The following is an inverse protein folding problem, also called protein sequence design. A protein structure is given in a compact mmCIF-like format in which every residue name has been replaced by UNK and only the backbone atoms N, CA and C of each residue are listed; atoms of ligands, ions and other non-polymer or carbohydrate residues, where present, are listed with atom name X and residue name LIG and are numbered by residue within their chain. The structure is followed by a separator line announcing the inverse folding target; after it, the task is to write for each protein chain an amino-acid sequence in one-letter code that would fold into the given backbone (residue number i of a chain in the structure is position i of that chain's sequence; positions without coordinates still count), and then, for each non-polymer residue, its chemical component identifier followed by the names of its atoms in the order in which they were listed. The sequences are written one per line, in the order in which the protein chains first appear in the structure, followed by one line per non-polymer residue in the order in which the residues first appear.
data_IF_890298175257
#
_entry.id   IF_890298175257
#
_cell.length_a   1.000
_cell.length_b   1.000
_cell.length_c   1.000
_cell.angle_alpha   90.00
_cell.angle_beta   90.00
_cell.angle_gamma   90.00
#
_symmetry.space_group_name_H-M   'P 1'
#
loop_
_entity.id
_entity.type
_entity.pdbx_description
1 polymer ?
#
# COMPACT_ATOMS: atom_id res chain seq x y z
N UNK A 1 9.02 2.70 -13.40
CA UNK A 1 8.69 3.48 -12.40
C UNK A 1 9.52 2.40 -11.06
N UNK A 2 10.38 2.56 -10.08
CA UNK A 2 10.95 1.69 -9.29
C UNK A 2 9.64 1.09 -8.30
N UNK A 3 9.68 -0.12 -8.50
CA UNK A 3 8.12 -0.92 -8.08
C UNK A 3 9.00 -1.47 -6.42
N UNK A 4 7.95 -1.68 -5.30
CA UNK A 4 8.34 -2.15 -4.29
C UNK A 4 6.99 -3.39 -3.57
N UNK A 5 7.10 -3.92 -2.20
CA UNK A 5 6.02 -4.80 -2.06
C UNK A 5 5.95 -4.46 -0.90
N UNK A 6 4.61 -4.23 -0.69
CA UNK A 6 3.58 -3.89 0.93
C UNK A 6 2.93 -5.53 1.28
N UNK A 7 3.14 -5.68 2.51
CA UNK A 7 2.50 -7.02 2.97
C UNK A 7 1.72 -6.37 4.30
N UNK A 8 0.55 -6.89 4.02
CA UNK A 8 -0.59 -7.17 4.89
C UNK A 8 -0.22 -7.21 6.47
N UNK A 9 0.02 -7.12 7.52
CA UNK A 9 0.20 -7.94 8.37
C UNK A 9 -1.21 -8.68 9.00
N UNK A 10 -2.41 -8.22 8.80
CA UNK A 10 -3.19 -9.31 9.40
C UNK A 10 -3.55 -10.77 8.55
N UNK A 11 -3.80 -10.34 7.28
CA UNK A 11 -3.44 -11.37 6.08
C UNK A 11 -2.21 -12.00 5.64
N UNK A 12 -1.26 -11.42 5.51
CA UNK A 12 0.52 -11.96 5.22
C UNK A 12 0.30 -11.83 3.81
N UNK A 13 -1.08 -11.37 3.01
CA UNK A 13 -0.72 -11.32 1.53
C UNK A 13 0.09 -10.18 1.05
N UNK A 14 0.74 -9.60 -0.07
CA UNK A 14 1.94 -9.24 -0.57
C UNK A 14 1.19 -8.52 -1.74
N UNK A 15 1.36 -7.31 -1.95
CA UNK A 15 1.18 -6.59 -3.39
C UNK A 15 2.19 -6.52 -3.99
N UNK A 16 2.07 -5.97 -4.82
CA UNK A 16 3.36 -5.56 -6.07
C UNK A 16 2.18 -3.89 -5.83
N UNK A 17 3.71 -2.84 -6.02
CA UNK A 17 2.72 -1.66 -5.98
C UNK A 17 4.43 -0.68 -6.59
N UNK A 18 3.87 0.77 -7.55
CA UNK A 18 4.22 1.39 -7.96
C UNK A 18 4.76 2.49 -6.79
N UNK A 19 6.14 2.61 -6.71
CA UNK A 19 6.65 3.88 -5.85
C UNK A 19 6.11 5.49 -6.33
N UNK A 20 5.49 6.05 -5.72
CA UNK A 20 5.17 7.13 -6.73
C UNK A 20 6.17 8.32 -5.91
N UNK A 21 6.51 8.27 -4.68
CA UNK A 21 7.26 9.44 -3.57
C UNK A 21 7.90 8.35 -2.98
N UNK A 22 9.04 8.40 -2.50
CA UNK A 22 10.07 8.27 -1.26
C UNK A 22 11.01 9.17 -0.61
N UNK A 23 11.01 8.69 0.70
CA UNK A 23 11.86 9.88 1.39
C UNK A 23 12.19 9.17 2.57
N UNK A 24 12.73 10.01 3.80
CA UNK A 24 13.04 9.35 5.31
C UNK A 24 11.97 8.57 6.18
N UNK A 25 10.90 9.61 5.61
CA UNK A 25 9.88 9.72 6.58
C UNK A 25 8.85 9.06 5.74
N UNK A 26 8.76 9.04 4.29
CA UNK A 26 7.05 8.56 3.95
C UNK A 26 7.68 7.71 2.49
N UNK A 27 6.35 7.26 2.40
CA UNK A 27 6.81 5.94 1.08
C UNK A 27 5.50 5.97 1.08
N UNK A 28 4.97 7.10 -0.96
CA UNK A 28 3.78 6.77 -1.16
C UNK A 28 3.53 6.00 -2.23
N UNK A 29 2.73 5.00 -2.29
CA UNK A 29 2.63 3.83 -3.61
C UNK A 29 1.41 3.24 -3.66
N UNK A 30 0.99 2.89 -5.42
CA UNK A 30 0.40 3.01 -5.76
C UNK A 30 -0.15 1.47 -5.99
N UNK A 31 -0.92 0.39 -6.03
CA UNK A 31 -1.18 -0.58 -6.28
C UNK A 31 -1.06 -1.05 -7.25
N UNK A 32 -0.65 -1.75 -8.26
CA UNK A 32 -0.09 -2.35 -9.25
C UNK A 32 -1.96 -2.62 -9.98
N UNK A 33 -1.91 -1.92 -10.95
CA UNK A 33 -3.79 -2.35 -11.88
C UNK A 33 -4.79 -1.55 -11.18
N UNK A 34 -4.14 -0.75 -10.25
CA UNK A 34 -5.16 0.42 -9.67
C UNK A 34 -4.93 1.57 -9.20
N UNK A 35 -6.26 2.59 -9.13
CA UNK A 35 -5.89 3.75 -8.54
C UNK A 35 -5.62 4.09 -7.33
N UNK A 36 -5.41 2.87 -6.53
CA UNK A 36 -5.32 3.23 -5.05
C UNK A 36 -3.97 3.64 -4.13
N UNK A 37 -3.97 4.48 -3.79
CA UNK A 37 -2.29 5.11 -2.74
C UNK A 37 -2.66 5.34 -1.49
N UNK A 38 -1.52 4.53 -1.43
CA UNK A 38 -1.53 3.97 0.18
C UNK A 38 0.02 5.20 0.69
N UNK A 39 0.01 5.49 1.71
CA UNK A 39 0.82 6.03 1.99
C UNK A 39 1.66 5.92 3.34
N UNK A 40 2.27 5.43 3.47
CA UNK A 40 3.25 4.78 4.54
C UNK A 40 4.51 5.72 5.26
N UNK A 41 4.14 5.49 6.61
CA UNK A 41 5.29 6.48 7.73
C UNK A 41 6.42 5.57 8.05
N UNK A 42 7.67 6.17 8.00
CA UNK A 42 9.01 5.17 8.55
C UNK A 42 8.36 5.38 10.39
N UNK A 43 8.55 4.38 11.15
CA UNK A 43 8.20 3.55 12.25
C UNK A 43 9.18 2.48 12.44
N UNK A 44 9.71 2.43 14.01
CA UNK A 44 11.25 1.80 13.65
C UNK A 44 12.16 0.68 13.06
N UNK A 45 12.48 1.92 11.71
CA UNK A 45 13.45 1.57 10.54
C UNK A 45 12.15 0.70 9.23
N UNK A 46 10.83 0.60 9.80
CA UNK A 46 9.93 0.42 8.44
C UNK A 46 9.03 0.94 7.84
N UNK A 47 8.72 1.33 6.89
CA UNK A 47 7.21 1.85 6.28
C UNK A 47 5.89 1.05 7.27
N UNK A 48 4.99 1.64 7.69
CA UNK A 48 4.49 1.34 8.24
C UNK A 48 2.97 2.43 7.86
N UNK A 49 1.72 1.73 7.72
CA UNK A 49 0.71 2.63 6.88
C UNK A 49 -0.46 2.11 7.39
N UNK A 50 -2.10 2.21 7.74
CA UNK A 50 -3.11 1.64 7.71
C UNK A 50 -3.80 2.43 6.21
N UNK A 51 -4.05 1.45 5.13
CA UNK A 51 -4.98 2.01 4.45
C UNK A 51 -6.78 1.49 4.80
N UNK A 52 -7.65 2.46 4.52
CA UNK A 52 -8.58 2.65 4.76
C UNK A 52 -9.51 2.05 5.50
N UNK A 53 -10.68 1.69 6.34
CA UNK A 53 -12.01 1.03 6.96
C UNK A 53 -12.18 0.64 5.28
N UNK A 54 -12.24 -0.53 4.52
CA UNK A 54 -13.02 -0.62 3.17
C UNK A 54 -14.33 -1.16 3.37
N UNK A 55 -14.83 -1.28 2.79
CA UNK A 55 -16.29 -1.80 2.35
C UNK A 55 -16.28 -2.34 0.89
N UNK A 56 -16.96 -3.14 0.39
CA UNK A 56 -17.09 -3.85 -0.74
C UNK A 56 -18.39 -3.95 -0.84
N UNK A 57 -18.75 -4.24 -2.04
CA UNK A 57 -20.51 -4.05 -2.37
C UNK A 57 -20.44 -4.68 -3.59
N UNK A 58 -20.56 -5.95 -4.08
CA UNK A 58 -20.93 -6.81 -5.41
C UNK A 58 -22.62 -6.95 -5.70
N UNK A 59 -22.71 -6.75 -7.11
CA UNK A 59 -23.93 -7.14 -7.49
C UNK A 59 -24.07 -8.77 -7.82
N UNK A 60 -22.93 -9.05 -8.05
CA UNK A 60 -22.67 -10.53 -8.51
C UNK A 60 -23.56 -11.17 -9.49
N UNK A 61 -22.74 -10.89 -10.32
CA UNK A 61 -23.08 -11.77 -12.16
C UNK A 61 -22.31 -13.00 -12.21
#
# INVERSE_FOLDING_TARGET
MQKTQIKNIATGISKTCDILKKNEQLLEVVLEGTTIKILLKMKNKMYVGKFKDMEFVSSGN
#
